data_IF_688872518081
#
_entry.id   IF_688872518081
#
_cell.length_a   1.000
_cell.length_b   1.000
_cell.length_c   1.000
_cell.angle_alpha   90.00
_cell.angle_beta   90.00
_cell.angle_gamma   90.00
#
_symmetry.space_group_name_H-M   'P 1'
#
loop_
_entity.id
_entity.type
_entity.pdbx_description
1 polymer ?
#
# COMPACT_ATOMS: atom_id res chain seq x y z
N UNK A 1 -12.31 -16.09 1.40
CA UNK A 1 -11.55 -16.31 0.34
C UNK A 1 -10.62 -15.48 -0.52
N UNK A 2 -11.01 -14.08 -0.73
CA UNK A 2 -10.23 -13.00 -1.64
C UNK A 2 -9.25 -12.78 -0.94
N UNK A 3 -9.35 -12.63 0.64
CA UNK A 3 -7.99 -12.10 1.06
C UNK A 3 -7.05 -13.06 1.46
N UNK A 4 -7.00 -14.34 0.96
CA UNK A 4 -5.82 -15.36 1.15
C UNK A 4 -5.01 -15.35 -0.50
N UNK A 5 -5.14 -14.94 -1.40
CA UNK A 5 -4.71 -14.70 -2.50
C UNK A 5 -3.65 -13.64 -2.57
N UNK A 6 -4.09 -12.24 -1.89
CA UNK A 6 -3.07 -11.50 -1.53
C UNK A 6 -1.86 -11.13 -0.79
N UNK A 7 -2.10 -11.87 0.37
CA UNK A 7 -1.25 -12.17 1.33
C UNK A 7 -0.18 -12.99 0.89
N UNK A 8 -0.36 -13.96 0.61
CA UNK A 8 0.69 -14.80 -0.34
C UNK A 8 1.29 -14.15 -1.29
N UNK A 9 0.80 -13.41 -2.70
CA UNK A 9 1.19 -12.72 -3.36
C UNK A 9 2.14 -11.46 -3.05
N UNK A 10 2.36 -11.04 -1.82
CA UNK A 10 3.06 -10.03 -0.98
C UNK A 10 4.29 -10.71 -0.10
N UNK A 11 4.48 -12.07 0.01
CA UNK A 11 5.62 -12.16 0.58
C UNK A 11 6.54 -12.38 -1.16
N UNK A 12 5.95 -12.69 -2.05
CA UNK A 12 6.90 -13.39 -3.05
C UNK A 12 7.34 -12.02 -4.17
N UNK A 13 6.21 -11.17 -3.76
CA UNK A 13 6.47 -9.44 -4.65
C UNK A 13 8.19 -8.84 -3.94
N UNK A 14 8.48 -8.83 -2.70
CA UNK A 14 9.39 -8.35 -1.95
C UNK A 14 10.98 -9.10 -2.48
N UNK A 15 11.00 -10.13 -3.35
CA UNK A 15 12.39 -10.95 -3.91
C UNK A 15 11.89 -10.72 -5.49
N UNK A 16 10.81 -10.17 -5.83
CA UNK A 16 10.87 -9.83 -7.78
C UNK A 16 11.52 -8.68 -7.90
N UNK A 17 11.86 -8.45 -9.02
CA UNK A 17 11.35 -6.82 -9.75
C UNK A 17 9.70 -6.84 -9.78
N UNK A 18 10.23 -5.33 -9.15
CA UNK A 18 8.74 -4.20 -9.05
C UNK A 18 7.89 -4.90 -10.66
N UNK A 19 8.29 -5.30 -11.29
CA UNK A 19 7.10 -5.55 -12.75
C UNK A 19 6.13 -6.42 -12.60
N UNK A 20 5.93 -7.80 -11.94
CA UNK A 20 5.16 -8.66 -11.37
C UNK A 20 4.15 -8.06 -10.95
N UNK A 21 4.51 -7.07 -9.69
CA UNK A 21 3.41 -6.06 -8.93
C UNK A 21 2.55 -5.12 -10.15
N UNK A 22 3.22 -4.67 -11.03
CA UNK A 22 2.55 -3.65 -11.53
C UNK A 22 2.46 -4.21 -13.02
N UNK A 23 2.61 -5.24 -13.46
CA UNK A 23 1.98 -5.56 -14.80
C UNK A 23 0.52 -5.97 -14.82
N UNK A 24 -0.41 -4.76 -15.16
CA UNK A 24 -1.76 -4.85 -15.90
C UNK A 24 -1.13 -6.05 -17.28
N UNK A 25 -1.85 -7.02 -17.73
CA UNK A 25 -1.86 -7.71 -18.18
C UNK A 25 -0.21 -8.62 -19.00
N UNK A 26 -0.11 -8.94 -17.83
CA UNK A 26 0.48 -10.80 -18.35
C UNK A 26 -0.56 -11.51 -18.51
N UNK A 27 -0.67 -12.00 -19.87
CA UNK A 27 -2.04 -12.92 -20.20
C UNK A 27 -1.93 -14.00 -18.88
N UNK A 28 -3.16 -13.62 -18.48
CA UNK A 28 -3.68 -14.69 -17.00
C UNK A 28 -3.54 -16.08 -17.73
N UNK A 29 -3.03 -16.47 -18.95
CA UNK A 29 -2.93 -17.72 -19.15
C UNK A 29 -1.63 -18.27 -19.20
N UNK A 30 -0.26 -17.87 -19.27
CA UNK A 30 0.80 -17.51 -19.05
C UNK A 30 0.53 -18.33 -17.19
N UNK A 31 0.76 -19.72 -17.06
CA UNK A 31 1.21 -20.01 -16.20
C UNK A 31 2.80 -19.32 -15.10
N UNK A 32 2.29 -19.05 -13.78
CA UNK A 32 3.74 -17.81 -13.29
C UNK A 32 4.82 -19.17 -13.54
N UNK A 33 5.81 -18.50 -14.08
CA UNK A 33 7.51 -19.05 -14.53
C UNK A 33 7.75 -19.41 -13.14
N UNK A 34 7.50 -20.46 -12.28
CA UNK A 34 8.18 -21.18 -11.63
C UNK A 34 9.67 -20.49 -11.22
N UNK A 35 9.99 -19.47 -10.61
CA UNK A 35 11.01 -18.53 -10.45
C UNK A 35 12.06 -19.71 -9.45
N UNK A 36 13.12 -20.47 -9.11
CA UNK A 36 13.18 -20.98 -8.09
C UNK A 36 13.56 -19.65 -6.86
N UNK A 37 12.65 -19.92 -5.63
CA UNK A 37 13.09 -19.09 -4.42
C UNK A 37 14.68 -19.02 -4.31
N UNK A 38 15.06 -17.91 -4.43
CA UNK A 38 16.92 -17.87 -3.91
C UNK A 38 16.93 -17.86 -2.58
N UNK A 39 17.06 -19.14 -2.37
CA UNK A 39 16.95 -19.53 -0.23
C UNK A 39 17.90 -18.20 0.10
N UNK A 40 19.21 -17.97 -0.62
CA UNK A 40 20.33 -17.16 -0.53
C UNK A 40 19.60 -15.72 -0.14
N UNK A 41 18.68 -15.15 -0.86
CA UNK A 41 18.46 -13.95 -1.30
C UNK A 41 17.41 -14.07 -0.14
N UNK A 42 16.11 -14.62 0.39
CA UNK A 42 15.85 -14.86 1.42
C UNK A 42 16.44 -14.98 2.91
N UNK A 43 17.19 -16.03 3.04
CA UNK A 43 18.00 -15.80 4.68
C UNK A 43 18.47 -14.69 4.60
N UNK A 44 19.25 -13.79 3.54
CA UNK A 44 19.99 -12.39 3.66
C UNK A 44 18.78 -11.35 4.00
N UNK A 45 17.89 -11.46 3.48
CA UNK A 45 16.54 -10.59 3.89
C UNK A 45 16.07 -11.07 5.28
N UNK A 46 16.28 -11.84 5.53
CA UNK A 46 15.40 -12.14 6.75
C UNK A 46 16.79 -11.53 7.98
N UNK A 47 17.72 -11.86 7.83
CA UNK A 47 19.29 -11.68 8.83
C UNK A 47 19.28 -10.22 8.67
N UNK A 48 19.18 -9.33 7.39
CA UNK A 48 18.59 -8.12 7.46
C UNK A 48 17.79 -7.10 8.25
N UNK A 49 16.74 -7.88 8.01
CA UNK A 49 15.43 -7.25 8.54
C UNK A 49 15.42 -7.28 9.73
N UNK A 50 16.01 -8.31 10.51
CA UNK A 50 15.81 -8.45 12.00
C UNK A 50 17.24 -7.74 12.70
N UNK A 51 18.17 -7.40 12.09
CA UNK A 51 19.04 -6.16 12.65
C UNK A 51 18.10 -5.01 12.41
N UNK A 52 17.91 -4.57 11.45
CA UNK A 52 17.35 -3.76 11.14
C UNK A 52 16.52 -3.60 12.59
N UNK A 53 15.30 -4.21 12.43
CA UNK A 53 14.37 -4.57 13.68
C UNK A 53 15.13 -3.75 14.87
N UNK A 54 15.71 -4.85 15.38
CA UNK A 54 16.67 -4.51 16.64
C UNK A 54 17.20 -3.39 16.73
N UNK A 55 17.91 -2.77 15.97
CA UNK A 55 18.53 -1.25 15.58
C UNK A 55 17.42 -0.56 15.95
N UNK A 56 16.50 -0.47 15.29
CA UNK A 56 15.28 0.35 15.76
C UNK A 56 14.61 0.76 16.84
N UNK A 57 14.52 -0.70 17.31
CA UNK A 57 14.05 -0.91 19.04
C UNK A 57 14.46 -0.05 19.96
N UNK A 58 15.97 -0.34 19.78
CA UNK A 58 16.60 0.32 20.60
C UNK A 58 16.91 1.82 20.74
N UNK A 59 15.97 2.54 19.87
CA UNK A 59 15.73 3.66 20.03
C UNK A 59 14.62 4.29 21.28
N UNK A 60 13.89 2.97 21.19
CA UNK A 60 12.49 3.44 22.21
C UNK A 60 11.62 4.46 21.32
N UNK A 61 11.81 4.94 20.70
CA UNK A 61 10.82 5.96 19.46
C UNK A 61 9.63 5.00 19.23
N UNK A 62 8.26 5.94 19.13
CA UNK A 62 7.46 4.98 18.99
C UNK A 62 6.83 4.60 17.33
N UNK A 63 7.49 5.45 16.70
CA UNK A 63 7.22 5.00 14.94
C UNK A 63 8.21 3.95 14.84
N UNK A 64 9.60 3.70 15.51
CA UNK A 64 10.49 2.92 15.46
C UNK A 64 10.13 1.50 16.18
N UNK A 65 9.76 1.38 17.34
CA UNK A 65 9.00 0.32 18.16
C UNK A 65 7.78 -0.43 17.35
N UNK A 66 7.15 0.20 16.81
CA UNK A 66 5.66 -0.10 15.41
C UNK A 66 6.88 -0.51 14.38
N UNK A 67 7.44 0.15 13.62
CA UNK A 67 8.18 -0.87 12.68
C UNK A 67 9.03 -1.95 12.62
N UNK A 68 9.74 -1.56 14.16
CA UNK A 68 10.72 -2.96 14.53
C UNK A 68 9.89 -3.82 14.25
N UNK A 69 8.82 -3.68 14.81
CA UNK A 69 7.71 -4.86 15.24
C UNK A 69 7.20 -5.33 13.95
N UNK A 70 6.72 -4.65 13.00
CA UNK A 70 6.52 -5.09 11.50
C UNK A 70 7.63 -5.87 11.18
N UNK A 71 9.09 -5.51 10.60
CA UNK A 71 10.37 -5.77 9.81
C UNK A 71 10.32 -7.53 10.34
N UNK A 72 10.30 -7.66 12.23
CA UNK A 72 10.44 -8.28 13.14
C UNK A 72 9.47 -9.65 12.52
N UNK A 73 7.73 -9.30 12.64
CA UNK A 73 7.04 -9.95 11.93
C UNK A 73 7.31 -10.75 10.77
N UNK A 74 8.12 -10.15 9.64
CA UNK A 74 7.99 -10.36 8.50
C UNK A 74 9.16 -11.34 7.96
N UNK A 75 9.89 -10.90 8.84
CA UNK A 75 11.82 -11.99 8.98
C UNK A 75 10.99 -13.21 9.49
N UNK A 76 10.20 -13.53 10.49
CA UNK A 76 10.14 -14.68 11.13
C UNK A 76 8.79 -15.28 10.61
N UNK A 77 7.75 -14.28 9.37
CA UNK A 77 7.04 -15.54 8.71
C UNK A 77 7.35 -16.65 8.28
N UNK A 78 6.97 -17.78 8.10
CA UNK A 78 7.37 -18.94 7.46
C UNK A 78 7.29 -18.94 6.59
N UNK A 79 7.57 -18.81 4.99
CA UNK A 79 6.70 -18.57 3.88
C UNK A 79 6.11 -20.38 3.24
N UNK A 80 6.70 -21.50 3.75
CA UNK A 80 6.32 -22.77 3.72
C UNK A 80 4.62 -22.68 4.17
N UNK A 81 4.25 -22.27 5.45
CA UNK A 81 3.47 -22.51 6.45
C UNK A 81 1.92 -21.83 5.57
N UNK A 82 2.63 -20.92 4.74
CA UNK A 82 1.41 -20.07 3.81
C UNK A 82 1.44 -21.28 2.76
N UNK A 83 2.10 -21.78 1.97
CA UNK A 83 1.58 -22.57 0.85
C UNK A 83 1.40 -23.98 1.04
N UNK A 84 1.00 -24.19 2.06
CA UNK A 84 0.63 -25.49 2.68
C UNK A 84 -1.12 -25.66 2.67
N UNK A 85 -1.70 -24.29 2.88
CA UNK A 85 -3.05 -24.02 3.30
C UNK A 85 -3.45 -24.10 4.75
N UNK A 86 -2.59 -24.34 5.49
CA UNK A 86 -2.84 -24.69 6.47
C UNK A 86 -3.34 -23.36 7.34
N UNK A 87 -4.30 -22.70 7.67
CA UNK A 87 -4.73 -21.51 8.42
C UNK A 87 -4.46 -21.64 10.00
N UNK A 88 -3.30 -22.63 10.31
CA UNK A 88 -2.24 -22.55 11.57
C UNK A 88 -1.82 -20.72 12.02
N UNK A 89 -2.74 -20.06 13.28
CA UNK A 89 -2.42 -18.92 13.26
C UNK A 89 -1.00 -19.02 14.31
N UNK A 90 -0.11 -18.32 13.10
CA UNK A 90 1.44 -18.39 13.47
C UNK A 90 1.55 -17.83 15.09
N UNK A 91 1.96 -18.40 15.87
CA UNK A 91 2.28 -18.17 17.12
C UNK A 91 3.03 -16.36 17.48
N UNK A 92 2.19 -15.69 17.91
CA UNK A 92 2.72 -14.23 17.80
C UNK A 92 3.93 -14.51 18.89
N UNK A 93 5.00 -13.62 17.97
CA UNK A 93 6.35 -12.96 18.55
C UNK A 93 6.27 -11.74 19.60
N UNK A 94 6.71 -13.12 21.18
CA UNK A 94 6.41 -11.87 22.27
C UNK A 94 7.28 -10.65 22.17
N UNK A 95 8.23 -10.79 21.59
CA UNK A 95 9.41 -9.54 21.85
C UNK A 95 8.70 -8.16 20.74
N UNK A 96 8.28 -8.94 19.91
CA UNK A 96 7.26 -7.89 18.54
C UNK A 96 6.04 -7.39 19.30
N UNK A 97 5.66 -8.29 19.74
CA UNK A 97 4.52 -7.88 20.95
C UNK A 97 4.64 -6.42 21.87
N UNK A 98 5.66 -6.75 22.25
CA UNK A 98 6.32 -5.93 23.36
C UNK A 98 6.70 -4.72 22.73
N UNK A 99 7.14 -4.99 21.72
CA UNK A 99 7.52 -3.17 20.88
C UNK A 99 6.15 -2.49 20.66
N UNK A 100 5.06 -3.43 20.15
CA UNK A 100 4.10 -2.93 19.78
C UNK A 100 3.29 -2.41 20.84
N UNK A 101 3.02 -3.22 21.82
CA UNK A 101 2.82 -2.35 23.07
C UNK A 101 3.26 -1.27 23.60
N UNK A 102 4.53 -0.71 23.79
CA UNK A 102 6.05 0.16 24.12
C UNK A 102 5.19 1.63 23.13
N UNK A 103 5.53 0.76 21.93
CA UNK A 103 5.00 2.06 20.71
C UNK A 103 3.40 2.41 20.90
N UNK A 104 2.52 1.58 21.22
CA UNK A 104 1.17 2.16 21.02
C UNK A 104 0.87 2.98 22.73
N UNK A 105 1.82 2.76 23.48
CA UNK A 105 1.99 3.37 24.73
C UNK A 105 2.84 5.06 25.17
N UNK A 106 3.70 5.06 23.82
CA UNK A 106 4.64 6.03 23.77
C UNK A 106 4.21 7.33 22.42
N UNK A 107 3.29 6.27 20.86
CA UNK A 107 2.79 7.39 19.92
C UNK A 107 1.92 8.59 20.17
N UNK A 108 1.10 8.63 21.52
CA UNK A 108 0.49 9.96 21.71
C UNK A 108 -0.65 10.56 20.15
N UNK A 109 -0.46 11.41 19.82
CA UNK A 109 -1.25 11.59 18.54
C UNK A 109 -0.42 11.85 16.96
N UNK A 110 0.95 10.59 17.23
CA UNK A 110 1.37 10.91 16.53
C UNK A 110 0.89 9.54 15.38
N UNK A 111 0.24 10.59 14.20
CA UNK A 111 -0.26 9.96 12.74
C UNK A 111 0.50 8.70 12.16
N UNK A 112 1.54 8.70 12.10
CA UNK A 112 2.80 7.94 11.52
C UNK A 112 2.59 6.64 12.30
N UNK A 113 3.16 7.18 13.65
CA UNK A 113 3.30 5.60 14.69
C UNK A 113 1.69 4.99 14.54
N UNK A 114 0.97 5.68 14.65
CA UNK A 114 -0.48 5.28 14.75
C UNK A 114 -1.26 4.18 13.85
N UNK A 115 -0.70 5.05 12.46
CA UNK A 115 -0.79 4.09 10.76
C UNK A 115 -0.28 2.58 10.84
N UNK A 116 1.02 2.67 11.10
CA UNK A 116 1.91 1.75 11.59
C UNK A 116 1.61 0.50 12.35
N UNK A 117 1.12 1.08 13.69
CA UNK A 117 0.70 0.13 14.72
C UNK A 117 -1.38 -0.29 14.02
N UNK A 118 -1.92 0.61 13.68
CA UNK A 118 -3.02 -0.20 13.13
C UNK A 118 -2.87 -1.35 11.87
N UNK A 119 -1.52 -1.62 10.84
CA UNK A 119 -1.13 -2.61 10.08
C UNK A 119 -0.76 -3.59 10.26
N UNK A 120 -0.39 -3.84 11.38
CA UNK A 120 0.15 -5.17 12.13
C UNK A 120 0.29 -5.20 13.85
N UNK A 121 -0.80 -5.10 14.26
CA UNK A 121 -1.34 -5.66 15.60
C UNK A 121 -2.76 -6.06 15.98
N UNK A 122 -2.67 -6.91 17.07
CA UNK A 122 -4.11 -7.39 17.41
C UNK A 122 -5.10 -6.06 17.22
N UNK A 123 -6.54 -7.08 17.09
CA UNK A 123 -7.64 -5.73 17.08
C UNK A 123 -7.90 -4.97 17.69
N UNK A 124 -7.06 -4.98 19.24
CA UNK A 124 -7.54 -4.09 20.28
C UNK A 124 -6.34 -2.81 19.91
N UNK A 125 -5.19 -3.35 20.19
CA UNK A 125 -4.44 -2.42 19.38
C UNK A 125 -4.25 -1.67 18.07
N UNK A 126 -4.69 -2.44 16.86
CA UNK A 126 -5.33 -1.58 15.52
C UNK A 126 -6.57 -0.66 16.07
N UNK A 127 -7.80 -1.31 16.92
CA UNK A 127 -8.22 -0.35 17.30
C UNK A 127 -8.25 1.20 17.65
N UNK A 128 -7.30 0.95 18.74
CA UNK A 128 -7.33 2.36 19.78
C UNK A 128 -6.25 3.08 18.63
N UNK A 129 -4.97 2.61 17.84
CA UNK A 129 -4.68 3.15 17.17
C UNK A 129 -4.70 4.30 15.76
N UNK A 130 -5.92 3.15 15.04
CA UNK A 130 -7.10 3.72 14.15
C UNK A 130 -7.84 5.04 14.64
N UNK A 131 -8.67 5.06 16.20
CA UNK A 131 -9.19 5.99 16.96
C UNK A 131 -8.49 7.24 17.01
N UNK A 132 -7.48 7.06 17.12
CA UNK A 132 -5.73 8.22 17.92
C UNK A 132 -5.76 8.69 16.45
N UNK A 133 -5.36 8.17 15.61
CA UNK A 133 -5.74 8.50 14.07
C UNK A 133 -6.62 9.64 13.40
N UNK A 134 -7.68 8.89 14.19
CA UNK A 134 -8.38 9.70 13.64
C UNK A 134 -8.71 11.22 14.44
N UNK A 135 -8.44 10.75 15.98
CA UNK A 135 -8.60 12.17 16.72
C UNK A 135 -7.56 13.04 16.04
N UNK A 136 -6.37 12.95 15.63
CA UNK A 136 -5.24 13.67 15.39
C UNK A 136 -5.57 14.11 13.86
N UNK A 137 -6.39 13.77 13.11
CA UNK A 137 -6.75 14.36 11.19
C UNK A 137 -8.43 13.73 11.43
N UNK A 138 -9.29 14.48 11.95
CA UNK A 138 -10.71 13.97 11.88
C UNK A 138 -11.37 14.32 10.59
N UNK A 139 -10.83 15.00 9.61
CA UNK A 139 -10.93 14.74 8.22
C UNK A 139 -10.10 14.09 7.21
N UNK A 140 -9.68 13.12 8.07
CA UNK A 140 -9.34 11.75 6.86
C UNK A 140 -9.87 10.53 6.90
N UNK A 141 -10.17 10.27 5.93
CA UNK A 141 -11.68 9.22 5.77
C UNK A 141 -10.89 7.91 5.60
N UNK A 142 -9.51 7.71 5.81
CA UNK A 142 -8.25 6.48 6.06
C UNK A 142 -8.50 5.73 7.57
N UNK A 143 -8.15 6.68 8.73
CA UNK A 143 -8.46 5.80 9.99
C UNK A 143 -10.12 5.50 10.07
N UNK A 144 -10.94 5.38 9.34
CA UNK A 144 -12.49 5.22 9.78
C UNK A 144 -12.18 3.21 8.85
N UNK A 145 -11.68 3.58 8.15
CA UNK A 145 -11.42 2.09 7.17
C UNK A 145 -11.31 1.08 7.82
N UNK A 146 -9.75 1.60 8.55
CA UNK A 146 -8.84 0.70 9.35
C UNK A 146 -9.27 0.10 10.66
N UNK A 147 -10.44 1.93 11.44
CA UNK A 147 -11.10 1.15 12.47
C UNK A 147 -11.83 -0.22 12.55
N UNK A 148 -12.74 0.03 11.03
CA UNK A 148 -13.88 -1.02 10.60
C UNK A 148 -14.86 -0.66 11.28
N UNK A 149 -15.60 -1.84 11.74
CA UNK A 149 -16.66 -1.52 11.98
C UNK A 149 -18.46 -1.64 11.40
N UNK A 150 -19.52 -1.33 11.55
CA UNK A 150 -20.68 -1.60 10.71
C UNK A 150 -20.55 -0.62 9.60
N UNK A 151 -21.06 -0.54 8.37
CA UNK A 151 -20.49 0.04 7.22
C UNK A 151 -21.42 1.38 7.54
N UNK A 152 -22.34 1.61 8.00
CA UNK A 152 -23.65 2.28 8.42
C UNK A 152 -22.83 3.23 9.19
N UNK A 153 -22.33 3.03 10.53
CA UNK A 153 -21.35 3.65 11.50
C UNK A 153 -20.44 4.64 10.51
N UNK A 154 -19.62 4.06 9.82
CA UNK A 154 -18.34 3.92 8.83
C UNK A 154 -19.21 5.54 7.69
N UNK A 155 -20.19 5.17 7.25
CA UNK A 155 -20.83 5.81 6.22
C UNK A 155 -21.21 7.36 7.00
N UNK A 156 -21.97 7.40 7.92
CA UNK A 156 -22.24 8.25 8.98
C UNK A 156 -21.21 9.02 9.40
N UNK A 157 -19.68 8.63 9.72
CA UNK A 157 -18.89 9.21 10.49
C UNK A 157 -17.73 9.87 8.89
N UNK A 158 -17.95 9.32 8.09
CA UNK A 158 -16.75 9.45 6.98
C UNK A 158 -17.95 10.85 6.22
N UNK A 159 -19.07 11.53 7.06
CA UNK A 159 -19.71 12.67 6.40
C UNK A 159 -18.92 13.97 6.86
N UNK A 160 -17.80 13.74 7.72
CA UNK A 160 -17.19 15.20 7.76
C UNK A 160 -15.61 14.95 6.85
N UNK A 161 -15.98 13.93 6.88
CA UNK A 161 -14.40 13.33 6.00
C UNK A 161 -14.14 14.24 4.51
N UNK A 162 -13.04 14.91 4.65
CA UNK A 162 -12.73 16.00 3.94
C UNK A 162 -11.74 15.05 2.66
N UNK A 163 -10.92 14.28 3.07
CA UNK A 163 -9.93 13.52 2.08
C UNK A 163 -9.85 12.22 2.61
N UNK A 164 -9.25 11.45 1.23
CA UNK A 164 -8.53 10.04 2.08
C UNK A 164 -6.75 10.01 1.38
N UNK A 165 -6.35 9.93 2.65
CA UNK A 165 -5.17 9.74 2.78
C UNK A 165 -4.94 8.74 3.42
N UNK A 166 -4.12 7.68 2.90
CA UNK A 166 -3.78 7.00 3.54
C UNK A 166 -1.36 7.21 4.25
N UNK A 167 -1.70 8.67 3.85
CA UNK A 167 -0.33 8.80 3.95
C UNK A 167 1.07 8.63 3.03
N UNK A 168 1.06 7.57 2.18
CA UNK A 168 1.81 6.71 1.48
C UNK A 168 2.95 7.26 1.59
N UNK A 169 3.15 8.31 0.82
CA UNK A 169 4.45 8.66 0.55
C UNK A 169 5.26 9.05 1.99
N UNK A 170 4.51 9.43 2.98
CA UNK A 170 5.39 10.25 4.11
C UNK A 170 5.68 9.17 4.47
N UNK A 171 5.21 8.15 4.56
CA UNK A 171 5.88 6.21 5.37
C UNK A 171 6.37 6.01 4.53
N UNK A 172 6.54 5.90 3.58
CA UNK A 172 7.75 5.13 2.66
C UNK A 172 8.89 6.10 2.92
N UNK A 173 8.58 7.58 2.17
CA UNK A 173 10.29 8.35 2.96
C UNK A 173 10.89 8.34 4.29
N UNK A 174 9.65 7.94 5.37
CA UNK A 174 10.19 7.83 6.78
C UNK A 174 10.65 6.05 7.14
N UNK A 175 10.20 5.13 6.40
CA UNK A 175 10.92 3.91 6.37
C UNK A 175 11.95 3.87 5.38
N UNK A 176 11.54 4.24 4.56
CA UNK A 176 13.36 4.44 3.48
C UNK A 176 14.75 4.96 4.53
N UNK A 177 14.40 6.19 4.76
CA UNK A 177 15.17 6.93 6.21
C UNK A 177 15.86 5.84 7.06
N UNK A 178 14.56 5.01 7.85
CA UNK A 178 14.85 4.45 8.95
C UNK A 178 15.94 3.16 8.28
N UNK A 179 15.39 2.65 7.42
CA UNK A 179 16.50 1.50 6.54
C UNK A 179 17.48 1.58 6.51
N UNK A 180 17.56 2.80 5.72
CA UNK A 180 19.09 3.15 5.71
C UNK A 180 20.09 3.44 6.73
N UNK A 181 19.54 3.47 8.21
CA UNK A 181 20.37 3.48 8.88
C UNK A 181 20.96 2.42 9.64
N UNK A 182 20.36 0.80 8.72
CA UNK A 182 21.30 -0.33 8.62
C UNK A 182 21.44 -0.53 7.98
N UNK A 183 22.69 -0.49 6.76
CA UNK A 183 22.61 -1.01 4.92
C UNK A 183 22.75 -2.64 5.72
N UNK A 184 22.68 -3.24 4.83
CA UNK A 184 22.56 -4.59 4.69
C UNK A 184 23.97 -4.37 4.22
N UNK A 185 25.25 -6.27 5.06
CA UNK A 185 26.19 -6.39 4.91
C UNK A 185 26.92 -6.70 3.57
N UNK A 186 28.80 -6.41 3.23
CA UNK A 186 28.26 -7.32 2.12
C UNK A 186 27.86 -8.47 1.67
N UNK A 187 27.94 -9.83 2.21
CA UNK A 187 27.58 -10.54 2.25
C UNK A 187 25.76 -10.32 1.14
N UNK A 188 25.20 -10.16 2.62
CA UNK A 188 23.96 -9.71 1.99
C UNK A 188 23.67 -9.07 0.99
N UNK A 189 24.15 -7.41 0.47
CA UNK A 189 24.18 -7.33 -0.59
C UNK A 189 24.75 -8.00 -2.26
N UNK A 190 25.32 -9.09 -1.65
CA UNK A 190 25.84 -9.82 -2.82
C UNK A 190 24.62 -10.93 -2.91
N UNK A 191 23.77 -11.09 -2.08
CA UNK A 191 22.51 -12.19 -2.02
C UNK A 191 21.41 -11.19 -2.49
N UNK A 192 21.18 -10.04 -1.90
CA UNK A 192 20.26 -9.00 -2.46
C UNK A 192 19.61 -8.67 -4.03
N UNK A 193 21.02 -8.50 -4.79
CA UNK A 193 21.18 -7.78 -5.89
C UNK A 193 21.37 -8.58 -7.43
N UNK A 194 20.93 -9.84 -7.08
CA UNK A 194 20.92 -10.52 -8.00
C UNK A 194 21.58 -10.62 -9.08
N UNK A 195 22.99 -10.96 -9.38
CA UNK A 195 23.85 -10.21 -9.78
C UNK A 195 24.06 -8.86 -10.06
N UNK A 196 23.28 -7.63 -9.83
CA UNK A 196 23.10 -6.72 -10.32
C UNK A 196 24.36 -5.46 -9.53
N UNK A 197 24.37 -4.28 -9.29
CA UNK A 197 25.06 -3.38 -8.44
C UNK A 197 24.02 -3.17 -7.18
N UNK A 198 24.48 -2.99 -5.61
CA UNK A 198 23.39 -3.09 -5.13
C UNK A 198 23.80 -1.23 -4.64
N UNK A 199 22.67 -0.36 -5.42
CA UNK A 199 22.54 0.86 -4.63
C UNK A 199 21.10 0.34 -3.38
N UNK A 200 22.20 1.17 -1.99
CA UNK A 200 21.31 1.40 -0.92
C UNK A 200 20.31 2.06 -0.81
N UNK A 201 20.08 3.13 -1.43
CA UNK A 201 18.63 3.86 -1.78
C UNK A 201 17.68 3.52 -2.12
N UNK A 202 18.01 2.73 -3.87
CA UNK A 202 17.04 2.30 -4.64
C UNK A 202 16.25 1.17 -3.13
N UNK A 203 17.52 -0.10 -2.89
CA UNK A 203 16.66 -1.15 -2.30
C UNK A 203 16.22 -0.41 -1.21
N UNK A 204 16.36 0.41 -0.30
CA UNK A 204 15.55 0.77 1.00
C UNK A 204 14.12 1.47 0.61
N UNK A 205 14.23 2.30 -1.04
CA UNK A 205 12.85 2.48 -0.74
C UNK A 205 12.22 1.75 -1.91
N UNK A 206 12.52 1.02 -2.55
CA UNK A 206 11.95 -0.71 -3.01
C UNK A 206 11.03 -1.32 -1.92
N UNK A 207 12.10 -1.53 -0.61
CA UNK A 207 11.68 -2.55 0.32
C UNK A 207 11.10 -1.43 1.07
N UNK A 208 10.71 -0.23 1.71
CA UNK A 208 9.84 0.91 2.26
C UNK A 208 8.52 0.47 1.43
N UNK A 209 8.08 1.01 0.28
CA UNK A 209 7.04 1.01 -0.72
C UNK A 209 6.70 -0.83 -0.60
N UNK A 210 7.63 -1.64 -0.78
CA UNK A 210 6.74 -3.22 -0.78
C UNK A 210 5.96 -3.35 0.35
N UNK A 211 7.17 -3.15 1.90
CA UNK A 211 6.28 -3.02 3.19
C UNK A 211 4.97 -2.28 3.63
N UNK A 212 5.31 -1.05 2.53
CA UNK A 212 3.41 -0.27 2.72
C UNK A 212 2.51 -1.12 1.95
N UNK A 213 2.93 -1.51 1.07
CA UNK A 213 1.83 -1.98 0.04
C UNK A 213 1.11 -3.57 0.63
N UNK A 214 2.10 -4.45 1.48
CA UNK A 214 1.65 -5.06 2.14
C UNK A 214 0.90 -5.05 3.37
N UNK A 215 1.21 -4.01 3.79
CA UNK A 215 0.34 -4.07 5.31
C UNK A 215 -1.24 -2.83 4.89
N UNK A 216 -0.57 -1.54 4.48
CA UNK A 216 -1.47 -0.50 4.59
C UNK A 216 -2.89 -0.06 4.40
N UNK A 217 -2.99 -1.59 3.41
CA UNK A 217 -4.90 -0.98 2.58
C UNK A 217 -5.58 -2.09 3.63
N UNK A 218 -6.77 -1.04 4.19
CA UNK A 218 -7.77 -1.30 4.77
C UNK A 218 -8.99 -2.45 4.40
N UNK A 219 -9.35 -2.72 4.85
CA UNK A 219 -10.70 -3.83 4.94
C UNK A 219 -11.43 -2.58 3.84
N UNK A 220 -10.97 -3.14 2.64
CA UNK A 220 -12.36 -2.29 1.84
C UNK A 220 -14.11 -3.08 1.34
N UNK A 221 -13.69 -3.92 1.58
CA UNK A 221 -15.06 -5.48 0.95
C UNK A 221 -16.30 -4.62 1.56
N UNK A 222 -16.12 -4.21 2.82
CA UNK A 222 -17.17 -4.06 3.49
C UNK A 222 -17.90 -2.69 2.56
N UNK A 223 -16.67 -2.13 2.55
CA UNK A 223 -17.43 -0.75 1.80
C UNK A 223 -17.75 -0.69 0.15
N UNK A 224 -17.04 -1.73 -0.20
CA UNK A 224 -17.80 -2.46 -1.65
C UNK A 224 -18.90 -2.89 -1.62
N UNK A 225 -19.10 -3.83 -0.88
CA UNK A 225 -20.40 -4.53 -0.88
C UNK A 225 -21.11 -3.21 -0.11
N UNK A 226 -21.22 -2.39 1.00
CA UNK A 226 -22.34 -2.14 1.34
C UNK A 226 -22.82 -0.42 0.75
N UNK A 227 -22.02 -0.45 -0.45
CA UNK A 227 -21.80 1.00 -1.24
C UNK A 227 -22.55 0.35 -2.62
N UNK A 228 -22.91 -1.04 -2.66
CA UNK A 228 -23.07 -1.76 -4.30
C UNK A 228 -25.13 -1.09 -3.96
N UNK A 229 -25.09 -1.17 -5.60
CA UNK A 229 -26.62 0.06 -6.24
C UNK A 229 -27.38 -1.27 -5.60
N UNK A 230 -27.52 -2.13 -5.48
CA UNK A 230 -29.03 -2.81 -4.77
C UNK A 230 -29.23 -2.20 -3.25
N UNK A 231 -28.01 -2.39 -2.34
CA UNK A 231 -28.19 -1.85 -1.32
C UNK A 231 -28.17 0.30 -1.15
N UNK A 232 -27.37 0.57 -1.86
CA UNK A 232 -27.74 1.61 -1.95
C UNK A 232 -28.90 2.36 -2.52
N UNK A 233 -29.58 1.75 -3.42
CA UNK A 233 -31.05 2.14 -4.30
C UNK A 233 -32.24 2.19 -2.94
N UNK A 234 -31.73 0.99 -2.35
CA UNK A 234 -32.98 1.27 -1.26
C UNK A 234 -33.10 2.39 -0.45
N UNK A 235 -32.03 3.22 -0.17
CA UNK A 235 -32.17 4.45 0.84
C UNK A 235 -31.52 5.52 0.41
N UNK A 236 -32.01 6.48 -0.27
CA UNK A 236 -31.21 7.46 -0.33
C UNK A 236 -30.45 8.15 0.09
N UNK A 237 -30.27 8.45 1.57
CA UNK A 237 -29.43 8.46 2.60
C UNK A 237 -28.61 8.05 2.45
N UNK A 238 -27.95 6.99 2.21
CA UNK A 238 -27.00 6.07 2.07
C UNK A 238 -26.54 5.59 0.51
N UNK A 239 -27.26 6.04 -0.66
CA UNK A 239 -26.66 6.63 -1.92
C UNK A 239 -26.06 7.76 -1.41
N UNK A 240 -26.53 8.67 -0.87
CA UNK A 240 -25.50 10.63 -1.14
C UNK A 240 -24.57 9.97 -0.19
N UNK A 241 -24.47 9.05 1.21
CA UNK A 241 -23.32 9.26 1.69
C UNK A 241 -22.09 8.11 0.72
N UNK A 242 -22.26 6.83 0.34
CA UNK A 242 -21.73 6.33 -0.52
C UNK A 242 -21.25 7.38 -1.72
N UNK A 243 -21.82 8.00 -2.23
CA UNK A 243 -21.34 9.22 -3.73
C UNK A 243 -20.39 10.09 -2.86
N UNK A 244 -20.48 10.35 -1.62
CA UNK A 244 -19.30 10.99 -0.54
C UNK A 244 -18.05 10.34 -0.86
N UNK A 245 -18.54 9.39 -0.09
CA UNK A 245 -16.84 8.63 0.19
C UNK A 245 -16.04 8.16 -0.72
N UNK A 246 -17.27 7.58 -2.63
CA UNK A 246 -16.34 7.46 -3.59
C UNK A 246 -15.87 8.97 -4.52
N UNK A 247 -16.21 10.08 -4.02
CA UNK A 247 -15.56 11.28 -4.27
C UNK A 247 -14.44 11.69 -3.67
N UNK A 248 -14.46 11.36 -2.94
CA UNK A 248 -13.00 11.28 -1.83
C UNK A 248 -12.38 10.43 -2.44
N UNK A 249 -12.26 9.29 -2.21
CA UNK A 249 -11.31 8.39 -2.64
C UNK A 249 -10.89 8.84 -4.42
N UNK A 250 -12.38 8.96 -5.03
CA UNK A 250 -11.56 9.15 -6.41
C UNK A 250 -11.18 10.56 -6.63
N UNK A 251 -11.33 11.78 -5.94
CA UNK A 251 -10.36 12.76 -6.06
C UNK A 251 -9.81 13.18 -5.44
N UNK A 252 -9.65 13.07 -4.29
CA UNK A 252 -8.68 13.31 -2.69
C UNK A 252 -7.66 12.53 -2.27
N UNK A 253 -7.85 11.45 -3.29
CA UNK A 253 -6.83 10.07 -2.86
C UNK A 253 -4.96 10.25 -2.61
N UNK A 254 -4.11 10.06 -1.64
CA UNK A 254 -3.34 10.02 -1.57
C UNK A 254 -2.77 8.77 -2.80
N UNK A 255 -3.29 7.61 -3.09
CA UNK A 255 -2.92 6.75 -3.44
C UNK A 255 -3.82 6.23 -5.12
N UNK A 256 -3.08 5.62 -6.11
CA UNK A 256 -3.44 5.57 -6.93
C UNK A 256 -4.82 4.01 -6.47
N UNK A 257 -4.29 3.44 -5.79
CA UNK A 257 -5.26 2.06 -5.54
C UNK A 257 -6.95 3.01 -4.86
N UNK A 258 -6.40 3.76 -3.89
CA UNK A 258 -7.66 4.71 -3.38
C UNK A 258 -8.59 5.17 -4.67
N UNK A 259 -7.89 6.26 -5.38
CA UNK A 259 -8.11 6.61 -7.18
C UNK A 259 -9.19 5.96 -7.78
N UNK A 260 -8.48 4.37 -7.91
CA UNK A 260 -8.91 3.36 -8.91
C UNK A 260 -10.88 2.80 -8.34
N UNK A 261 -10.21 2.62 -7.04
CA UNK A 261 -12.26 2.13 -6.10
C UNK A 261 -12.87 3.29 -5.72
N UNK A 262 -12.42 4.61 -5.70
CA UNK A 262 -13.41 5.39 -6.42
C UNK A 262 -13.96 5.58 -7.43
N UNK A 263 -13.35 5.70 -8.48
CA UNK A 263 -13.77 5.34 -9.75
C UNK A 263 -14.95 4.71 -9.25
N UNK A 264 -14.61 3.18 -9.29
CA UNK A 264 -15.30 2.02 -9.72
C UNK A 264 -16.50 2.23 -8.69
N UNK A 265 -16.91 3.00 -7.41
CA UNK A 265 -17.63 2.98 -6.91
C UNK A 265 -18.67 3.70 -7.34
N UNK A 266 -17.96 5.17 -8.06
CA UNK A 266 -18.96 6.03 -8.83
C UNK A 266 -19.48 5.45 -9.82
N UNK A 267 -18.99 4.41 -10.76
CA UNK A 267 -18.85 4.31 -12.03
C UNK A 267 -20.61 3.07 -11.57
N UNK A 268 -20.69 2.46 -10.66
CA UNK A 268 -21.67 1.62 -10.00
C UNK A 268 -22.86 2.55 -9.58
N UNK A 269 -22.67 3.65 -8.93
CA UNK A 269 -23.45 4.45 -8.62
C UNK A 269 -24.30 5.90 -9.18
N UNK A 270 -23.59 5.63 -10.34
CA UNK A 270 -23.96 6.61 -11.74
C UNK A 270 -25.56 6.43 -11.82
N UNK A 271 -26.02 7.26 -12.11
CA UNK A 271 -27.85 7.15 -12.06
C UNK A 271 -28.13 7.79 -13.71
N UNK A 272 -27.14 8.71 -13.98
CA UNK A 272 -27.65 9.45 -14.93
C UNK A 272 -26.26 8.75 -16.53
N UNK A 273 -26.70 9.17 -17.24
CA UNK A 273 -25.63 8.46 -18.53
C UNK A 273 -24.86 10.10 -18.77
N UNK A 274 -24.91 11.19 -18.44
CA UNK A 274 -23.94 12.02 -18.05
C UNK A 274 -23.04 11.71 -16.84
N UNK A 275 -23.40 11.28 -15.74
CA UNK A 275 -22.74 10.71 -14.60
C UNK A 275 -21.67 9.45 -15.43
N UNK A 276 -22.30 8.24 -15.60
CA UNK A 276 -21.61 7.40 -16.52
C UNK A 276 -19.94 7.81 -17.28
N UNK A 277 -20.76 8.75 -17.75
CA UNK A 277 -19.67 9.23 -19.41
C UNK A 277 -18.52 10.06 -18.50
N UNK A 278 -18.80 11.03 -17.46
CA UNK A 278 -18.22 11.36 -16.66
C UNK A 278 -17.03 10.40 -16.07
N UNK A 279 -17.40 9.39 -15.04
CA UNK A 279 -16.32 8.41 -14.56
C UNK A 279 -15.78 7.74 -15.44
N UNK A 280 -16.49 7.32 -16.62
CA UNK A 280 -15.80 6.42 -17.61
C UNK A 280 -14.70 7.24 -18.70
N UNK A 281 -14.69 8.91 -18.54
CA UNK A 281 -13.41 9.45 -19.32
C UNK A 281 -12.45 9.41 -18.31
N UNK A 282 -12.57 9.62 -16.86
CA UNK A 282 -11.85 9.89 -15.63
C UNK A 282 -11.00 8.60 -15.96
N UNK A 283 -11.38 7.66 -15.47
CA UNK A 283 -11.28 6.07 -15.54
C UNK A 283 -10.17 5.34 -17.17
N UNK A 284 -11.08 6.07 -18.05
CA UNK A 284 -10.34 6.20 -19.07
C UNK A 284 -8.56 6.66 -18.84
N UNK A 285 -8.52 7.70 -18.75
CA UNK A 285 -7.34 8.57 -18.29
C UNK A 285 -6.52 8.30 -17.12
N UNK A 286 -7.18 7.90 -15.74
CA UNK A 286 -6.05 6.38 -15.01
C UNK A 286 -5.68 5.32 -15.51
N UNK A 287 -6.54 4.76 -16.49
CA UNK A 287 -5.72 3.65 -16.52
C UNK A 287 -5.36 3.87 -17.62
N UNK A 288 -4.97 4.82 -18.65
CA UNK A 288 -3.98 5.34 -19.60
C UNK A 288 -2.38 5.32 -18.84
N UNK A 289 -2.60 6.19 -17.90
CA UNK A 289 -1.21 6.92 -17.04
C UNK A 289 -0.90 5.04 -16.30
N UNK A 290 -1.51 4.43 -15.74
CA UNK A 290 -0.96 3.11 -14.89
C UNK A 290 -0.39 2.68 -16.12
N UNK A 291 -0.71 2.58 -17.12
CA UNK A 291 0.02 1.46 -18.36
C UNK A 291 0.82 2.62 -18.95
N UNK A 292 0.98 2.93 -18.99
CA UNK A 292 2.18 4.24 -19.46
C UNK A 292 3.07 4.40 -18.68
N UNK A 293 3.00 3.91 -17.51
CA UNK A 293 3.87 4.32 -16.15
C UNK A 293 4.87 2.95 -16.25
N UNK A 294 3.69 2.04 -15.91
CA UNK A 294 4.29 0.82 -16.23
C UNK A 294 5.22 0.07 -17.03
N UNK A 295 5.19 0.90 -18.56
CA UNK A 295 5.68 0.48 -19.48
C UNK A 295 6.78 1.51 -19.70
N UNK A 296 6.76 2.65 -19.13
CA UNK A 296 7.93 3.57 -18.92
C UNK A 296 8.93 3.20 -18.26
N UNK A 297 8.48 2.59 -16.69
CA UNK A 297 9.34 2.07 -15.96
C UNK A 297 10.23 0.66 -16.08
N UNK A 298 9.48 -0.12 -16.94
CA UNK A 298 9.85 -1.27 -17.43
C UNK A 298 11.18 -0.77 -18.74
N UNK A 299 11.23 -0.04 -19.28
CA UNK A 299 12.53 0.42 -19.98
C UNK A 299 13.43 1.15 -19.32
N UNK A 300 13.97 1.57 -18.31
CA UNK A 300 14.59 1.74 -17.60
C UNK A 300 15.44 0.81 -16.39
N UNK A 301 16.50 1.10 -16.85
CA UNK A 301 17.40 0.01 -15.83
C UNK A 301 16.89 0.07 -14.44
N UNK A 302 17.00 -1.51 -13.79
CA UNK A 302 16.64 -1.82 -12.73
C UNK A 302 14.56 -1.46 -12.53
N UNK A 303 13.94 -1.45 -13.57
CA UNK A 303 12.36 -1.29 -13.78
C UNK A 303 12.02 0.06 -13.41
N UNK A 304 13.19 1.18 -13.13
CA UNK A 304 13.03 2.61 -12.76
C UNK A 304 13.53 2.70 -11.52
N UNK A 305 13.94 2.02 -10.81
CA UNK A 305 14.21 1.86 -9.59
C UNK A 305 14.76 3.18 -8.91
N UNK A 306 15.69 3.52 -9.64
CA UNK A 306 16.62 4.99 -9.94
C UNK A 306 15.81 5.91 -9.70
N UNK A 307 14.69 6.05 -10.49
CA UNK A 307 14.24 7.33 -10.62
C UNK A 307 12.82 7.42 -9.41
N UNK A 308 11.97 5.93 -9.27
CA UNK A 308 11.17 6.05 -8.10
C UNK A 308 11.94 7.11 -6.80
N UNK A 309 13.19 6.10 -6.51
CA UNK A 309 14.00 6.68 -5.05
C UNK A 309 14.40 8.05 -5.59
N UNK A 310 14.59 8.91 -6.31
CA UNK A 310 14.90 10.15 -6.93
C UNK A 310 13.62 11.21 -6.09
N UNK A 311 12.77 10.46 -7.16
CA UNK A 311 11.03 11.01 -6.95
C UNK A 311 10.48 11.10 -5.69
N UNK A 312 10.69 9.99 -5.45
CA UNK A 312 10.65 10.33 -3.34
C UNK A 312 11.35 10.66 -2.29
N UNK A 313 12.13 11.10 -2.60
CA UNK A 313 13.17 12.36 -2.20
C UNK A 313 12.61 13.45 -2.62
N UNK A 314 12.01 13.89 -3.77
CA UNK A 314 11.43 14.84 -3.90
C UNK A 314 10.08 15.66 -3.12
N UNK A 315 10.81 16.78 -2.50
CA UNK A 315 9.36 17.74 -1.26
C UNK A 315 8.54 17.95 -1.90
N UNK A 316 8.11 17.97 -3.82
CA UNK A 316 7.16 18.83 -4.27
C UNK A 316 6.10 17.25 -4.12
N UNK A 317 6.61 16.50 -4.71
CA UNK A 317 6.46 14.88 -5.14
C UNK A 317 5.18 14.85 -3.52
N UNK A 318 4.05 15.27 -3.32
CA UNK A 318 3.33 14.39 -2.47
C UNK A 318 2.49 13.38 -2.39
N UNK A 319 1.98 12.92 -3.28
CA UNK A 319 0.90 11.63 -3.85
C UNK A 319 1.46 10.50 -5.01
N UNK A 320 1.01 9.26 -5.08
CA UNK A 320 1.46 9.00 -6.05
C UNK A 320 1.11 9.03 -7.36
N UNK A 321 -0.24 10.27 -7.31
CA UNK A 321 -0.87 10.84 -8.67
C UNK A 321 0.50 11.58 -9.20
N UNK A 322 1.18 12.54 -8.10
CA UNK A 322 2.13 13.70 -8.60
C UNK A 322 3.39 12.69 -8.96
N UNK A 323 3.85 11.29 -8.17
CA UNK A 323 5.01 10.67 -8.63
C UNK A 323 4.49 10.00 -9.87
N UNK A 324 3.26 9.20 -10.43
CA UNK A 324 3.09 8.96 -11.72
C UNK A 324 3.42 10.08 -12.72
N UNK A 325 2.48 11.60 -12.55
CA UNK A 325 2.54 12.57 -13.29
C UNK A 325 3.99 12.52 -13.69
N UNK A 326 5.05 12.67 -12.75
CA UNK A 326 6.08 13.40 -13.43
C UNK A 326 7.14 12.31 -13.62
N UNK A 327 7.04 11.17 -13.30
CA UNK A 327 7.80 10.00 -13.88
C UNK A 327 6.94 10.16 -15.26
N UNK A 328 6.01 9.96 -16.10
CA UNK A 328 5.20 10.27 -17.04
C UNK A 328 6.21 11.60 -17.96
N UNK A 329 5.79 12.63 -17.38
CA UNK A 329 6.93 13.62 -17.73
C UNK A 329 7.97 13.57 -18.18
N UNK A 330 8.60 12.68 -17.55
CA UNK A 330 10.46 13.15 -17.70
C UNK A 330 10.34 11.56 -18.90
N UNK A 331 9.49 11.31 -18.71
CA UNK A 331 9.36 9.87 -20.22
C UNK A 331 8.85 10.00 -21.45
N UNK A 332 8.39 11.83 -21.64
CA UNK A 332 7.80 12.36 -22.54
C UNK A 332 6.60 11.98 -23.06
N UNK A 333 5.90 11.21 -22.12
CA UNK A 333 4.65 10.25 -22.31
C UNK A 333 3.25 11.79 -21.87
N UNK A 334 2.31 12.19 -22.39
CA UNK A 334 1.62 12.48 -22.79
C UNK A 334 0.33 12.31 -21.73
N UNK A 335 0.07 13.12 -20.60
CA UNK A 335 -0.90 12.70 -19.40
C UNK A 335 -2.76 12.52 -19.67
N UNK A 336 -3.12 12.37 -20.70
CA UNK A 336 -4.13 12.47 -21.38
C UNK A 336 -3.83 11.33 -22.52
N UNK A 337 -4.57 10.25 -22.65
CA UNK A 337 -4.78 9.08 -23.54
C UNK A 337 -5.46 9.96 -24.99
N UNK A 338 -4.96 9.24 -26.11
CA UNK A 338 -4.95 10.11 -27.42
C UNK A 338 -6.12 9.35 -28.04
N UNK A 339 -6.53 10.66 -28.91
CA UNK A 339 -8.51 10.15 -29.60
C UNK A 339 -8.12 8.37 -29.76
N UNK A 340 -9.49 8.33 -29.06
CA UNK A 340 -10.46 7.28 -29.69
C UNK A 340 -9.10 5.74 -28.54
N UNK A 341 -7.74 6.19 -27.99
CA UNK A 341 -7.76 4.80 -27.02
C UNK A 341 -8.21 4.18 -26.28
N UNK A 342 -8.48 2.89 -25.82
CA UNK A 342 -9.31 2.20 -24.83
C UNK A 342 -8.16 1.16 -24.37
N UNK A 343 -8.69 0.61 -22.82
CA UNK A 343 -7.94 0.09 -22.18
C UNK A 343 -8.00 -1.30 -22.91
N UNK A 344 -6.96 -1.88 -23.33
CA UNK A 344 -6.91 -3.81 -23.48
C UNK A 344 -7.61 -4.54 -22.27
N UNK A 345 -8.69 -5.00 -22.98
CA UNK A 345 -8.79 -6.11 -21.46
C UNK A 345 -8.61 -7.22 -21.81
#
# INVERSE_FOLDING_TARGET
MIRFLLAAACALVLCSPIALAQAPYADFDEAPAEQPEDAAAQAAWRSWSARSAAALAETGQPRELAFAALLRGLANADPEGAAAGSSQPVAPDGEASAWRRDAAARAGNDALANALLAYGADEATRLRAAQRWLGADPQNLAPLLVRGGSVDALLADARVATRFDLGMLEQVRWMQAALLRTPPTPGERAALADADEFVPAEHAAITAMGLWAALAFPALEPLMRGCDADAAGANAARTRDCRHVASLMANTSDTQLGRMLGLALLERLASTQAERADVQARRRIFDWRMLQWGRASATLPREGAAQFARLLADPSVRTEADLVARALQEAGVPSEPPAGWQPTR
#
